data_IF_929590391252
#
_entry.id   IF_929590391252
#
_cell.length_a   1.000
_cell.length_b   1.000
_cell.length_c   1.000
_cell.angle_alpha   90.00
_cell.angle_beta   90.00
_cell.angle_gamma   90.00
#
_symmetry.space_group_name_H-M   'P 1'
#
loop_
_entity.id
_entity.type
_entity.pdbx_description
1 polymer ?
#
# COMPACT_ATOMS: atom_id res chain seq x y z
N UNK A 1 -23.50 15.60 -25.40
CA UNK A 1 -22.94 16.61 -26.45
C UNK A 1 -22.30 17.94 -25.74
N UNK A 2 -21.77 18.29 -26.28
CA UNK A 2 -20.87 19.65 -26.32
C UNK A 2 -19.91 19.96 -25.21
N UNK A 3 -18.33 18.84 -25.91
CA UNK A 3 -16.93 19.13 -25.33
C UNK A 3 -16.74 20.35 -26.09
N UNK A 4 -15.98 21.48 -25.50
CA UNK A 4 -15.38 22.61 -25.92
C UNK A 4 -13.92 22.21 -25.86
N UNK A 5 -13.22 21.84 -26.71
CA UNK A 5 -12.12 22.18 -27.21
C UNK A 5 -11.70 22.86 -27.73
N UNK A 6 -10.44 23.77 -26.79
CA UNK A 6 -9.62 24.90 -26.98
C UNK A 6 -8.55 24.50 -27.68
N UNK A 7 -8.06 25.41 -29.35
CA UNK A 7 -7.25 24.81 -29.71
C UNK A 7 -6.09 26.54 -29.16
N UNK A 8 -4.92 25.41 -29.48
CA UNK A 8 -3.61 26.31 -29.44
C UNK A 8 -2.83 25.79 -30.60
N UNK A 9 -2.84 26.87 -31.63
CA UNK A 9 -2.09 26.59 -33.13
C UNK A 9 -1.20 27.32 -33.12
N UNK A 10 0.07 26.73 -33.61
CA UNK A 10 1.06 27.75 -34.42
C UNK A 10 2.66 28.15 -33.66
N UNK A 11 3.65 27.51 -34.14
CA UNK A 11 4.85 28.00 -34.26
C UNK A 11 6.04 27.17 -34.26
N UNK A 12 6.35 25.67 -34.86
CA UNK A 12 7.85 25.35 -35.14
C UNK A 12 7.65 25.43 -36.31
N UNK A 13 8.48 25.30 -37.29
CA UNK A 13 8.78 25.59 -38.44
C UNK A 13 10.40 24.48 -38.51
N UNK A 14 10.40 23.58 -39.05
CA UNK A 14 11.77 22.56 -38.98
C UNK A 14 11.38 22.32 -41.10
N UNK A 15 12.57 22.50 -41.51
CA UNK A 15 12.85 22.80 -42.72
C UNK A 15 13.65 20.85 -42.91
N UNK A 16 13.01 19.77 -43.56
CA UNK A 16 13.21 18.98 -44.59
C UNK A 16 13.56 18.80 -46.12
N UNK A 17 14.82 18.37 -46.41
CA UNK A 17 15.31 18.98 -47.63
C UNK A 17 14.99 17.26 -48.46
N UNK A 18 14.77 17.20 -49.30
CA UNK A 18 14.29 16.25 -50.23
C UNK A 18 15.55 15.44 -50.59
N UNK A 19 14.81 14.16 -50.73
CA UNK A 19 15.52 13.26 -52.02
C UNK A 19 14.79 11.75 -52.13
N UNK A 20 14.10 11.96 -53.27
CA UNK A 20 13.86 10.66 -54.03
C UNK A 20 13.53 9.24 -53.74
N UNK A 21 12.54 8.79 -53.44
CA UNK A 21 11.43 7.83 -54.37
C UNK A 21 12.50 6.44 -54.71
N UNK A 22 11.80 5.33 -54.02
CA UNK A 22 11.54 4.06 -54.62
C UNK A 22 10.95 3.16 -54.02
N UNK A 23 9.47 3.14 -54.78
CA UNK A 23 8.34 1.72 -54.09
C UNK A 23 8.50 0.58 -54.94
N UNK A 24 8.56 -0.23 -53.44
CA UNK A 24 9.22 -2.14 -53.94
C UNK A 24 7.54 -2.75 -53.22
N UNK A 25 6.44 -3.27 -53.93
CA UNK A 25 5.41 -3.90 -53.40
C UNK A 25 5.74 -5.34 -53.34
N UNK A 26 5.38 -6.21 -51.78
CA UNK A 26 5.48 -7.37 -51.49
C UNK A 26 4.30 -7.67 -51.88
N UNK A 27 4.16 -8.67 -52.42
CA UNK A 27 2.75 -9.77 -52.46
C UNK A 27 2.55 -9.98 -51.30
N UNK A 28 1.60 -10.73 -50.49
CA UNK A 28 0.99 -11.51 -49.58
C UNK A 28 -0.04 -12.62 -50.15
N UNK A 29 0.55 -13.81 -50.16
CA UNK A 29 -0.34 -14.69 -50.35
C UNK A 29 -1.82 -15.22 -49.82
N UNK A 30 -2.65 -16.14 -51.18
CA UNK A 30 -3.87 -16.42 -50.59
C UNK A 30 -4.70 -17.49 -49.58
N UNK A 31 -5.80 -17.15 -48.29
CA UNK A 31 -6.39 -17.69 -48.24
C UNK A 31 -6.75 -19.12 -47.79
N UNK A 32 -7.08 -19.31 -46.56
CA UNK A 32 -7.42 -20.50 -45.80
C UNK A 32 -8.71 -20.41 -45.17
N UNK A 33 -9.40 -21.03 -45.13
CA UNK A 33 -11.15 -21.03 -44.94
C UNK A 33 -11.03 -21.71 -43.37
N UNK A 34 -11.36 -21.74 -42.63
CA UNK A 34 -12.55 -22.93 -41.48
C UNK A 34 -13.30 -21.98 -41.04
N UNK A 35 -14.81 -22.71 -40.83
CA UNK A 35 -15.63 -21.94 -40.22
C UNK A 35 -15.81 -21.74 -38.78
N UNK A 36 -16.69 -21.42 -38.57
CA UNK A 36 -17.85 -21.73 -36.96
C UNK A 36 -18.29 -19.80 -36.98
N UNK A 37 -19.34 -18.95 -37.02
CA UNK A 37 -20.04 -18.05 -36.81
C UNK A 37 -21.15 -18.88 -36.03
N UNK A 38 -21.31 -18.36 -34.60
CA UNK A 38 -23.02 -18.96 -33.81
C UNK A 38 -23.76 -17.52 -34.03
N UNK A 39 -24.46 -17.52 -34.87
CA UNK A 39 -26.02 -16.79 -34.67
C UNK A 39 -26.53 -16.94 -33.50
N UNK A 40 -26.99 -15.69 -32.77
CA UNK A 40 -27.43 -15.89 -31.91
C UNK A 40 -28.60 -15.12 -32.73
N UNK A 41 -29.85 -16.45 -32.34
CA UNK A 41 -31.38 -15.89 -32.67
C UNK A 41 -31.91 -15.49 -30.88
N UNK A 42 -32.32 -14.20 -31.98
CA UNK A 42 -33.17 -13.72 -30.19
C UNK A 42 -34.70 -13.89 -30.70
N UNK A 43 -34.91 -15.16 -29.48
CA UNK A 43 -36.13 -15.58 -29.41
C UNK A 43 -37.50 -14.20 -28.23
N UNK A 44 -38.27 -13.56 -28.90
CA UNK A 44 -39.39 -13.18 -27.81
C UNK A 44 -40.39 -14.07 -27.32
N UNK A 45 -40.12 -13.77 -26.38
CA UNK A 45 -41.70 -14.98 -25.02
C UNK A 45 -42.30 -13.93 -24.97
N UNK A 46 -43.87 -14.04 -25.65
CA UNK A 46 -44.87 -13.50 -24.99
C UNK A 46 -44.94 -13.96 -23.44
N UNK A 47 -45.80 -12.76 -23.14
CA UNK A 47 -46.48 -12.97 -21.61
C UNK A 47 -47.93 -13.49 -21.60
N UNK A 48 -48.48 -14.49 -20.49
CA UNK A 48 -49.64 -15.05 -20.34
C UNK A 48 -50.03 -14.95 -18.97
N UNK A 49 -50.95 -13.97 -18.67
CA UNK A 49 -51.72 -13.86 -17.16
C UNK A 49 -52.47 -15.03 -17.71
N UNK A 50 -52.85 -15.71 -16.03
CA UNK A 50 -53.98 -15.87 -15.69
C UNK A 50 -53.81 -16.08 -13.91
N UNK A 51 -54.80 -15.39 -13.47
CA UNK A 51 -54.91 -15.34 -11.77
C UNK A 51 -55.43 -16.15 -11.53
N UNK A 52 -55.68 -16.43 -10.21
CA UNK A 52 -56.89 -16.61 -9.04
C UNK A 52 -56.24 -16.53 -7.76
N UNK A 53 -56.96 -15.82 -6.75
CA UNK A 53 -58.11 -15.98 -5.37
C UNK A 53 -57.04 -16.12 -4.18
N UNK A 54 -56.82 -15.21 -3.88
CA UNK A 54 -56.93 -15.18 -1.87
C UNK A 54 -57.42 -15.97 -0.77
N UNK A 55 -56.73 -16.01 0.02
CA UNK A 55 -57.31 -16.51 1.22
C UNK A 55 -56.53 -15.86 2.77
N UNK A 56 -57.45 -15.93 3.79
CA UNK A 56 -57.38 -14.69 4.71
C UNK A 56 -56.31 -14.74 5.76
N UNK A 57 -56.29 -14.15 6.92
CA UNK A 57 -56.03 -13.80 8.03
C UNK A 57 -55.18 -14.62 8.96
N UNK A 58 -53.91 -14.26 9.36
CA UNK A 58 -53.56 -14.76 10.73
C UNK A 58 -53.47 -13.81 11.79
N UNK A 59 -53.92 -13.04 12.62
CA UNK A 59 -53.65 -12.33 13.79
C UNK A 59 -53.05 -12.90 14.81
N UNK A 60 -52.89 -12.29 16.11
CA UNK A 60 -52.14 -12.73 17.43
C UNK A 60 -50.45 -12.24 17.65
N UNK A 61 -50.39 -11.63 18.81
CA UNK A 61 -51.63 -10.56 19.78
C UNK A 61 -50.72 -9.93 20.32
N UNK A 62 -50.85 -8.49 20.37
CA UNK A 62 -50.57 -7.22 21.46
C UNK A 62 -50.11 -7.80 22.81
N UNK A 63 -49.00 -7.27 23.29
CA UNK A 63 -48.97 -7.05 24.52
C UNK A 63 -49.57 -5.64 25.13
N UNK A 64 -49.86 -5.73 26.33
CA UNK A 64 -50.67 -4.17 26.70
C UNK A 64 -50.37 -4.83 28.20
N UNK A 65 -50.07 -3.49 29.17
CA UNK A 65 -50.18 -2.86 30.64
C UNK A 65 -49.21 -3.46 31.54
N UNK A 66 -48.57 -2.46 32.39
CA UNK A 66 -49.37 -1.60 33.61
C UNK A 66 -48.13 -0.37 33.40
N UNK A 67 -49.05 0.35 34.07
CA UNK A 67 -48.54 1.85 34.65
C UNK A 67 -48.30 1.19 36.23
N UNK A 68 -46.91 2.37 36.54
CA UNK A 68 -46.89 3.09 38.18
C UNK A 68 -46.23 4.59 37.45
N UNK A 69 -47.06 5.73 37.71
CA UNK A 69 -47.14 5.96 38.86
C UNK A 69 -46.28 7.17 39.38
N UNK A 70 -46.54 8.68 39.20
CA UNK A 70 -45.65 9.55 39.74
C UNK A 70 -45.44 9.72 40.82
N UNK A 71 -44.16 9.61 41.71
CA UNK A 71 -44.69 10.95 42.91
C UNK A 71 -43.55 11.85 42.90
N UNK A 72 -44.29 12.76 43.70
CA UNK A 72 -43.48 14.44 43.58
C UNK A 72 -43.81 14.99 44.95
N UNK A 73 -42.87 15.62 45.29
CA UNK A 73 -42.40 16.07 46.66
C UNK A 73 -41.38 17.38 46.51
N UNK A 74 -41.66 18.79 46.83
CA UNK A 74 -40.54 20.01 46.96
C UNK A 74 -40.59 20.06 47.99
N UNK A 75 -39.70 20.94 48.39
CA UNK A 75 -39.68 21.83 49.70
C UNK A 75 -38.35 22.15 50.02
N UNK A 76 -38.34 23.49 49.53
CA UNK A 76 -37.85 24.87 50.32
C UNK A 76 -36.94 24.93 51.30
N UNK A 77 -36.09 26.09 51.74
CA UNK A 77 -36.09 26.93 52.15
C UNK A 77 -34.88 27.41 51.71
N UNK A 78 -34.57 28.87 51.63
CA UNK A 78 -34.21 29.83 52.11
C UNK A 78 -32.97 30.54 52.58
N UNK A 79 -32.27 31.71 51.81
CA UNK A 79 -31.44 32.64 51.84
C UNK A 79 -31.26 32.79 53.60
N UNK A 80 -29.24 33.19 53.56
CA UNK A 80 -28.73 33.72 54.53
C UNK A 80 -27.12 34.39 53.82
N UNK A 81 -27.12 35.52 54.14
CA UNK A 81 -26.24 36.81 53.69
C UNK A 81 -25.58 37.11 54.93
N UNK A 82 -24.10 37.34 54.28
CA UNK A 82 -22.76 38.33 54.84
C UNK A 82 -21.66 37.68 55.38
N UNK A 83 -20.68 38.38 54.78
CA UNK A 83 -19.66 37.94 55.86
C UNK A 83 -18.14 38.53 54.63
N UNK A 84 -18.35 39.88 54.35
CA UNK A 84 -17.17 40.44 54.19
C UNK A 84 -15.75 40.61 55.06
N UNK A 85 -14.72 40.14 54.70
CA UNK A 85 -13.46 39.57 54.83
C UNK A 85 -12.77 39.68 54.06
N UNK A 86 -12.06 41.17 53.73
CA UNK A 86 -11.06 42.09 52.71
C UNK A 86 -9.79 40.86 53.08
N UNK A 87 -8.96 39.84 52.50
CA UNK A 87 -7.60 39.55 53.06
C UNK A 87 -6.89 39.46 51.67
N UNK A 88 -6.26 40.44 51.68
CA UNK A 88 -5.09 41.41 50.05
C UNK A 88 -4.28 40.10 50.32
N UNK A 89 -4.50 39.08 49.66
CA UNK A 89 -3.45 38.27 49.20
C UNK A 89 -2.93 38.48 47.63
N UNK A 90 -1.59 39.23 47.73
CA UNK A 90 -1.41 39.52 46.39
C UNK A 90 -0.84 38.63 45.49
N UNK A 91 -1.90 37.68 44.62
CA UNK A 91 -1.45 36.66 43.80
C UNK A 91 -0.89 37.54 42.88
N UNK A 92 0.69 37.00 42.99
CA UNK A 92 1.47 37.01 41.74
C UNK A 92 0.64 35.87 41.03
N UNK A 93 0.19 36.17 39.77
CA UNK A 93 -0.33 35.00 39.21
C UNK A 93 1.46 34.75 37.93
N UNK A 94 1.90 33.93 38.68
CA UNK A 94 2.73 33.05 37.98
C UNK A 94 2.48 32.56 36.75
N UNK A 95 2.41 33.22 35.67
CA UNK A 95 2.09 32.90 34.34
C UNK A 95 3.12 31.68 34.01
N UNK A 96 2.72 30.82 34.48
CA UNK A 96 3.10 29.44 33.67
C UNK A 96 2.80 29.74 32.06
N UNK A 97 3.87 29.60 31.64
CA UNK A 97 3.92 29.22 30.05
C UNK A 97 3.16 28.02 29.43
N UNK A 98 1.54 28.39 29.34
CA UNK A 98 1.26 27.05 28.46
C UNK A 98 2.37 27.22 27.61
N UNK A 99 2.93 25.90 27.85
CA UNK A 99 3.43 24.58 27.14
C UNK A 99 2.83 24.95 25.58
N UNK A 100 2.51 25.33 24.42
CA UNK A 100 2.11 24.95 23.51
C UNK A 100 2.78 23.59 23.42
N UNK A 101 1.22 23.00 23.53
CA UNK A 101 1.50 21.20 22.82
C UNK A 101 1.50 20.68 21.75
N UNK A 102 2.70 20.30 22.01
CA UNK A 102 3.30 20.27 20.48
C UNK A 102 2.50 19.28 19.48
N UNK A 103 1.80 19.44 18.81
CA UNK A 103 0.71 19.05 18.10
C UNK A 103 1.45 17.09 18.14
N UNK A 104 0.32 16.51 18.56
CA UNK A 104 0.66 15.16 18.49
C UNK A 104 0.74 14.71 17.67
N UNK A 105 1.54 13.70 17.70
CA UNK A 105 2.17 13.05 16.21
C UNK A 105 0.95 12.31 15.99
N UNK A 106 0.55 12.68 14.81
CA UNK A 106 -0.92 12.58 13.93
C UNK A 106 -0.39 11.07 13.52
N UNK A 107 -0.93 9.85 14.07
CA UNK A 107 -0.46 8.44 13.34
C UNK A 107 0.74 8.55 13.12
N UNK A 108 1.85 8.36 13.86
CA UNK A 108 2.97 8.30 14.00
C UNK A 108 4.00 9.63 12.74
N UNK A 109 3.12 10.42 12.47
CA UNK A 109 3.85 11.32 12.00
C UNK A 109 3.61 12.71 12.38
N UNK A 110 4.59 13.60 12.72
CA UNK A 110 5.28 15.10 13.32
C UNK A 110 4.51 15.94 12.49
N UNK A 111 3.65 16.96 13.01
CA UNK A 111 3.14 18.09 12.62
C UNK A 111 4.55 18.63 11.16
N UNK A 112 4.00 18.48 9.86
CA UNK A 112 4.60 19.28 9.29
C UNK A 112 5.60 18.17 8.51
N UNK A 113 5.92 17.07 9.03
CA UNK A 113 6.39 15.93 8.16
C UNK A 113 5.98 14.73 7.17
N UNK A 114 6.43 13.68 6.30
CA UNK A 114 6.26 13.01 5.76
C UNK A 114 6.74 11.62 6.03
N UNK A 115 6.84 10.94 6.72
CA UNK A 115 7.46 9.91 7.23
C UNK A 115 7.08 8.73 6.77
N UNK A 116 5.86 7.91 6.25
CA UNK A 116 5.37 7.23 5.30
C UNK A 116 5.08 7.86 4.07
N UNK A 117 5.20 6.37 3.35
CA UNK A 117 4.91 6.58 1.55
C UNK A 117 3.59 7.22 1.52
N UNK A 118 2.99 7.16 2.17
CA UNK A 118 1.66 7.68 2.59
C UNK A 118 1.07 9.04 3.01
N UNK A 119 2.26 9.91 4.03
CA UNK A 119 2.11 11.02 4.76
C UNK A 119 2.07 9.99 6.48
N UNK A 120 1.07 9.45 6.58
CA UNK A 120 1.35 8.88 8.06
C UNK A 120 0.45 7.33 7.79
N UNK A 121 1.32 6.62 9.01
CA UNK A 121 0.60 5.00 8.91
C UNK A 121 -0.41 4.77 8.69
N UNK A 122 -1.84 5.58 8.63
CA UNK A 122 -3.07 5.11 7.95
C UNK A 122 -3.41 5.41 6.61
N UNK A 123 -2.37 6.03 6.08
CA UNK A 123 -2.47 5.86 4.30
C UNK A 123 -3.16 7.25 4.01
N UNK A 124 -3.28 8.34 4.76
CA UNK A 124 -4.39 9.20 4.43
C UNK A 124 -3.86 10.20 3.49
N UNK A 125 -2.47 10.44 3.00
CA UNK A 125 -2.07 11.45 2.20
C UNK A 125 -2.68 12.93 2.49
N UNK A 126 -2.94 13.02 3.82
CA UNK A 126 -3.41 14.53 4.49
C UNK A 126 -2.15 15.36 4.80
N UNK A 127 -2.16 16.23 5.11
CA UNK A 127 -1.14 16.98 5.63
C UNK A 127 -1.87 18.29 5.87
N UNK A 128 -1.61 18.79 7.57
CA UNK A 128 -2.41 19.54 8.55
C UNK A 128 -1.57 21.31 8.26
N UNK A 129 -1.05 21.45 7.77
CA UNK A 129 -0.41 22.34 6.74
C UNK A 129 -1.27 23.33 5.92
N UNK A 130 -1.48 24.54 6.53
CA UNK A 130 -2.11 25.94 5.77
C UNK A 130 -1.82 26.61 4.85
N UNK A 131 -0.60 26.85 4.99
CA UNK A 131 -0.06 28.12 4.33
C UNK A 131 0.03 28.28 2.63
N UNK A 132 -0.66 27.63 2.45
CA UNK A 132 -1.02 27.35 1.12
C UNK A 132 -2.40 26.60 0.86
N UNK A 133 -2.99 27.33 0.45
CA UNK A 133 -4.53 27.34 0.26
C UNK A 133 -5.14 28.00 -1.18
N UNK A 134 -6.63 27.64 -0.90
CA UNK A 134 -7.48 27.88 -1.95
C UNK A 134 -7.15 29.83 -2.78
N UNK A 135 -7.17 30.48 -1.10
CA UNK A 135 -6.72 32.29 -1.92
C UNK A 135 -5.57 32.27 -2.36
N UNK A 136 -4.24 31.29 -2.38
CA UNK A 136 -3.25 32.00 -2.41
C UNK A 136 -2.38 30.89 -3.34
N UNK A 137 -3.05 29.65 -3.77
CA UNK A 137 -2.34 28.87 -4.91
C UNK A 137 -2.00 29.56 -6.32
N UNK A 138 -2.46 30.26 -7.00
CA UNK A 138 -2.31 31.06 -8.22
C UNK A 138 -0.65 31.68 -7.87
N UNK A 139 -0.28 31.90 -6.61
CA UNK A 139 1.08 32.30 -6.76
C UNK A 139 2.33 31.85 -6.40
N UNK A 140 2.16 30.42 -6.69
CA UNK A 140 2.88 29.43 -6.53
C UNK A 140 4.30 29.29 -7.71
N UNK A 141 4.92 29.05 -7.38
CA UNK A 141 6.73 29.02 -8.50
C UNK A 141 7.37 27.72 -7.78
N UNK A 142 8.30 27.62 -9.08
CA UNK A 142 9.19 26.82 -8.97
C UNK A 142 10.25 27.06 -7.77
N UNK A 143 10.65 26.57 -6.44
CA UNK A 143 11.27 26.84 -5.77
C UNK A 143 12.91 26.38 -6.25
N UNK A 144 12.75 24.87 -6.89
CA UNK A 144 13.97 24.43 -7.25
C UNK A 144 14.04 23.05 -7.99
N UNK A 145 14.62 22.57 -8.58
CA UNK A 145 14.28 21.42 -9.42
C UNK A 145 15.45 20.22 -9.25
N UNK A 146 14.81 18.97 -8.30
CA UNK A 146 16.06 17.80 -8.41
C UNK A 146 16.41 16.82 -9.49
N UNK A 147 17.34 16.07 -9.82
CA UNK A 147 16.99 15.82 -11.13
C UNK A 147 18.05 14.31 -10.65
N UNK A 148 16.59 13.40 -10.78
CA UNK A 148 16.74 11.97 -10.45
C UNK A 148 16.69 10.96 -11.20
N UNK A 149 17.03 11.50 -12.74
CA UNK A 149 16.56 10.50 -14.54
C UNK A 149 17.97 9.69 -14.09
N UNK A 150 18.76 10.59 -14.19
CA UNK A 150 20.15 9.42 -14.26
C UNK A 150 20.63 8.17 -13.62
N UNK A 151 20.05 7.95 -12.62
CA UNK A 151 20.78 7.14 -11.69
C UNK A 151 20.38 5.10 -12.52
N UNK A 152 20.73 4.86 -13.61
CA UNK A 152 20.94 3.79 -14.09
C UNK A 152 21.48 3.98 -15.70
N UNK A 153 21.38 2.77 -16.05
CA UNK A 153 21.99 2.41 -17.41
C UNK A 153 20.93 3.72 -18.56
N UNK A 154 19.98 4.07 -18.03
CA UNK A 154 19.08 5.00 -19.11
C UNK A 154 18.22 5.62 -18.17
N UNK A 155 18.04 6.68 -18.81
CA UNK A 155 17.50 7.62 -18.21
C UNK A 155 15.86 7.10 -17.65
N UNK A 156 15.29 7.41 -16.43
CA UNK A 156 13.88 6.99 -16.30
C UNK A 156 13.03 8.09 -16.33
N UNK A 157 12.14 7.69 -17.60
CA UNK A 157 11.12 9.11 -17.65
C UNK A 157 9.95 9.11 -17.17
N UNK A 158 9.54 7.86 -16.11
CA UNK A 158 8.41 7.58 -15.08
C UNK A 158 8.98 7.07 -13.54
N UNK A 159 8.80 8.58 -13.26
CA UNK A 159 9.12 8.60 -11.78
C UNK A 159 8.21 8.08 -10.59
N UNK A 160 7.83 7.41 -9.91
CA UNK A 160 6.77 7.06 -9.14
C UNK A 160 7.38 7.22 -7.43
N UNK A 161 8.24 7.60 -7.14
CA UNK A 161 8.75 8.06 -5.73
C UNK A 161 7.61 9.14 -5.47
N UNK A 162 6.92 8.87 -3.93
CA UNK A 162 7.13 10.13 -3.41
C UNK A 162 7.97 10.41 -1.86
N UNK A 163 8.66 11.28 -2.15
CA UNK A 163 9.54 12.06 -1.53
C UNK A 163 9.26 11.94 0.21
N UNK A 164 9.98 11.05 1.24
CA UNK A 164 9.41 11.43 2.37
C UNK A 164 10.50 12.79 2.84
N UNK A 165 10.04 13.47 3.85
CA UNK A 165 10.53 14.84 4.36
C UNK A 165 10.72 14.32 6.23
N UNK A 166 11.37 14.52 6.78
CA UNK A 166 11.63 13.91 7.82
C UNK A 166 12.88 14.36 8.95
N UNK A 167 12.51 15.16 10.04
CA UNK A 167 13.98 15.69 10.48
C UNK A 167 14.66 16.80 9.96
N UNK A 168 13.76 17.46 8.92
CA UNK A 168 14.70 18.37 8.36
C UNK A 168 15.43 18.11 6.73
N UNK A 169 15.72 17.06 6.52
CA UNK A 169 15.73 16.50 5.37
C UNK A 169 15.12 15.25 4.43
N UNK A 170 15.08 15.79 2.83
CA UNK A 170 13.81 14.97 1.93
C UNK A 170 14.79 13.77 1.27
N UNK A 171 14.12 12.52 1.69
CA UNK A 171 14.44 11.07 0.96
C UNK A 171 13.92 10.68 0.26
N UNK A 172 14.56 10.18 -1.18
CA UNK A 172 13.69 9.53 -2.47
C UNK A 172 14.22 8.48 -2.78
N UNK A 173 13.68 7.84 -3.79
CA UNK A 173 14.70 6.95 -4.55
C UNK A 173 14.67 7.13 -5.94
N UNK A 174 15.43 6.69 -6.60
CA UNK A 174 15.65 7.52 -8.34
C UNK A 174 16.69 6.23 -9.28
N UNK A 175 16.30 6.56 -10.19
CA UNK A 175 16.45 5.49 -11.03
C UNK A 175 16.02 4.34 -11.63
N UNK A 176 17.05 3.32 -12.25
CA UNK A 176 16.36 1.95 -12.54
C UNK A 176 17.17 1.34 -11.11
N UNK A 177 18.65 1.99 -10.75
CA UNK A 177 18.97 1.39 -9.91
C UNK A 177 17.91 1.59 -8.33
N UNK A 178 17.36 2.24 -8.03
CA UNK A 178 16.50 2.53 -6.70
C UNK A 178 17.50 2.97 -5.72
N UNK A 179 18.48 4.50 -6.00
CA UNK A 179 19.24 5.10 -5.86
C UNK A 179 18.47 5.73 -4.76
N UNK A 180 19.36 6.01 -3.54
CA UNK A 180 18.39 6.96 -2.34
C UNK A 180 19.23 7.77 -2.64
N UNK A 181 18.38 8.83 -2.42
CA UNK A 181 18.88 10.33 -2.20
C UNK A 181 18.52 10.85 -1.14
N UNK A 182 19.17 11.36 -0.09
CA UNK A 182 19.24 12.41 0.42
C UNK A 182 19.15 13.85 0.58
N UNK A 183 18.02 14.63 0.37
CA UNK A 183 18.63 16.21 -0.11
C UNK A 183 18.11 17.21 0.99
N UNK A 184 18.56 18.72 1.03
CA UNK A 184 18.13 19.56 1.62
C UNK A 184 17.27 20.40 1.13
N UNK A 185 15.66 20.01 1.74
CA UNK A 185 14.72 20.41 0.91
C UNK A 185 14.73 21.98 0.54
N UNK A 186 15.56 23.01 1.31
CA UNK A 186 15.74 24.80 1.19
C UNK A 186 16.12 24.97 0.00
N UNK A 187 17.43 24.60 -0.28
CA UNK A 187 18.01 24.54 -1.71
C UNK A 187 18.31 23.59 -2.98
N UNK A 188 17.79 21.77 -2.54
CA UNK A 188 17.87 21.12 -3.25
C UNK A 188 19.25 20.17 -3.79
N UNK A 189 20.43 20.98 -2.39
CA UNK A 189 21.39 20.23 -2.73
C UNK A 189 21.30 18.66 -2.03
N UNK A 190 22.10 17.76 -3.02
CA UNK A 190 22.47 16.09 -2.35
C UNK A 190 23.21 16.20 -1.10
N UNK A 191 22.70 15.97 -0.13
CA UNK A 191 23.30 15.62 0.92
C UNK A 191 24.08 14.38 1.01
N UNK A 192 23.41 13.14 0.44
CA UNK A 192 24.27 12.00 0.29
C UNK A 192 23.03 10.89 -0.44
N UNK A 193 23.91 10.01 -1.24
CA UNK A 193 23.11 8.54 -2.09
C UNK A 193 23.70 7.35 -1.83
N UNK A 194 22.78 6.29 -1.73
CA UNK A 194 23.27 4.98 -2.04
C UNK A 194 22.67 4.27 -2.94
N UNK A 195 23.57 3.31 -3.30
CA UNK A 195 23.17 2.45 -4.58
C UNK A 195 24.06 1.42 -4.48
N UNK A 196 22.86 0.47 -4.00
CA UNK A 196 23.49 -1.28 -4.32
C UNK A 196 24.62 -1.68 -5.37
N UNK A 197 25.24 -2.19 -4.80
CA UNK A 197 25.99 -3.20 -5.79
C UNK A 197 25.44 -3.37 -6.78
N UNK A 198 26.19 -3.94 -7.97
CA UNK A 198 25.93 -3.97 -8.95
C UNK A 198 25.36 -5.73 -9.03
N UNK A 199 23.92 -6.40 -9.24
CA UNK A 199 23.79 -7.80 -8.81
C UNK A 199 22.62 -8.51 -10.34
N UNK A 200 23.33 -9.59 -10.15
CA UNK A 200 22.17 -10.52 -11.28
C UNK A 200 20.64 -10.20 -11.37
N UNK A 201 20.54 -10.18 -9.72
CA UNK A 201 19.20 -10.28 -9.66
C UNK A 201 18.44 -8.88 -9.65
N UNK A 202 19.49 -7.65 -10.23
CA UNK A 202 19.20 -6.46 -9.93
C UNK A 202 18.82 -6.46 -11.72
N UNK A 203 19.68 -6.89 -12.54
CA UNK A 203 20.09 -6.88 -13.95
C UNK A 203 18.64 -7.24 -14.82
N UNK A 204 17.94 -8.69 -13.77
CA UNK A 204 16.82 -9.00 -14.14
C UNK A 204 15.94 -8.77 -13.46
N UNK A 205 15.45 -7.64 -12.92
CA UNK A 205 14.39 -6.93 -12.31
C UNK A 205 13.70 -6.36 -13.31
N UNK A 206 12.14 -7.24 -12.97
CA UNK A 206 11.01 -6.55 -14.24
C UNK A 206 10.60 -5.31 -13.58
N UNK A 207 10.89 -4.69 -12.29
CA UNK A 207 10.30 -3.69 -11.51
C UNK A 207 11.34 -2.73 -11.30
N UNK A 208 12.73 -3.16 -11.44
CA UNK A 208 13.80 -2.02 -11.20
C UNK A 208 13.11 -0.18 -11.20
N UNK A 209 12.54 -0.45 -12.24
CA UNK A 209 11.88 1.53 -12.56
C UNK A 209 10.64 1.63 -11.88
N UNK A 210 10.61 0.56 -10.83
CA UNK A 210 9.04 0.83 -10.27
C UNK A 210 9.36 1.33 -8.86
N UNK A 211 10.57 2.31 -7.75
CA UNK A 211 10.74 2.53 -6.66
C UNK A 211 9.25 3.81 -6.39
N UNK A 212 9.23 3.43 -4.89
CA UNK A 212 8.25 4.50 -4.36
C UNK A 212 8.13 5.09 -3.10
N UNK A 213 9.30 4.85 -2.71
CA UNK A 213 10.03 5.96 -1.72
C UNK A 213 10.55 5.41 -0.85
N UNK A 214 11.08 5.52 0.48
CA UNK A 214 11.73 4.88 1.32
C UNK A 214 10.64 4.69 2.74
N UNK A 215 11.65 3.69 3.80
CA UNK A 215 10.49 3.18 5.10
C UNK A 215 11.88 3.92 6.33
N UNK A 216 10.73 4.31 7.36
CA UNK A 216 11.73 5.02 7.98
C UNK A 216 11.34 4.54 9.42
N UNK A 217 12.35 4.65 10.15
CA UNK A 217 11.95 4.49 12.09
C UNK A 217 13.08 5.37 12.71
N UNK A 218 12.98 5.80 13.84
CA UNK A 218 13.59 6.21 14.71
C UNK A 218 14.21 4.74 15.64
N UNK A 219 15.62 4.37 16.22
CA UNK A 219 15.84 3.81 16.37
C UNK A 219 17.22 4.24 17.49
N UNK A 220 16.82 3.90 18.62
CA UNK A 220 17.63 4.22 19.68
C UNK A 220 17.95 6.09 19.91
N UNK A 221 17.09 6.68 19.01
CA UNK A 221 17.42 8.42 18.86
C UNK A 221 18.08 8.66 17.68
N UNK A 222 18.27 7.58 16.51
CA UNK A 222 18.88 7.67 15.51
C UNK A 222 18.03 7.79 14.28
N UNK A 223 17.28 8.00 13.49
CA UNK A 223 16.96 8.25 12.31
C UNK A 223 17.26 7.08 11.50
N UNK A 224 16.67 5.97 10.77
CA UNK A 224 17.26 4.98 10.05
C UNK A 224 16.23 4.86 8.56
N UNK A 225 16.50 4.66 7.52
CA UNK A 225 15.95 4.88 6.29
C UNK A 225 16.18 3.27 5.77
N UNK A 226 14.96 2.77 5.78
CA UNK A 226 15.07 1.27 5.55
C UNK A 226 14.23 1.66 3.63
N UNK A 227 15.39 0.68 2.98
CA UNK A 227 14.87 0.76 1.34
C UNK A 227 14.81 -1.11 1.30
N UNK A 228 13.74 -1.27 0.11
CA UNK A 228 13.85 -2.93 -0.21
C UNK A 228 14.56 -2.88 -1.67
N UNK A 229 15.57 -3.27 -2.26
CA UNK A 229 16.24 -2.90 -3.55
C UNK A 229 15.60 -4.15 -4.60
N UNK A 230 15.45 -3.63 -5.79
CA UNK A 230 15.13 -4.72 -6.91
C UNK A 230 15.35 -6.14 -6.98
N UNK A 231 16.81 -6.42 -6.58
CA UNK A 231 17.39 -7.48 -6.03
C UNK A 231 17.02 -8.43 -4.88
N UNK A 232 15.74 -7.84 -4.23
CA UNK A 232 15.12 -8.26 -3.25
C UNK A 232 16.37 -8.49 -1.72
N UNK A 233 16.72 -6.87 -1.99
CA UNK A 233 17.64 -7.23 -0.10
C UNK A 233 17.09 -6.15 0.42
N UNK A 234 16.84 -5.94 1.51
CA UNK A 234 16.76 -5.00 2.73
C UNK A 234 17.65 -4.35 3.40
N UNK A 235 17.54 -3.13 3.00
CA UNK A 235 19.11 -2.06 3.65
C UNK A 235 18.34 -1.00 4.48
N UNK A 236 19.17 -1.17 5.71
CA UNK A 236 19.25 0.20 6.81
C UNK A 236 20.21 1.12 6.59
N UNK A 237 20.18 2.20 6.71
CA UNK A 237 20.77 3.46 6.41
C UNK A 237 20.75 4.47 7.82
N UNK A 238 21.51 4.75 8.23
CA UNK A 238 21.57 6.34 9.14
C UNK A 238 21.18 7.10 8.25
N UNK A 239 19.97 7.86 8.32
CA UNK A 239 19.30 8.83 8.13
C UNK A 239 20.23 10.08 7.75
N UNK A 240 21.25 10.40 8.00
CA UNK A 240 21.98 11.33 8.44
C UNK A 240 23.38 11.65 7.41
N UNK A 241 23.67 9.99 7.08
CA UNK A 241 25.61 9.64 6.60
C UNK A 241 25.03 9.15 4.90
N UNK A 242 23.87 8.21 5.18
CA UNK A 242 23.99 7.05 4.09
C UNK A 242 24.58 5.83 4.53
N UNK A 243 25.16 5.88 5.57
CA UNK A 243 26.02 4.75 5.94
C UNK A 243 25.13 3.35 6.58
N UNK A 244 25.54 2.45 6.02
CA UNK A 244 24.96 1.01 6.70
C UNK A 244 24.56 1.06 8.13
N UNK A 245 23.70 0.71 8.87
CA UNK A 245 23.12 0.64 10.15
C UNK A 245 23.92 -0.58 10.74
N UNK A 246 25.10 -0.57 11.92
CA UNK A 246 25.73 -1.13 12.26
C UNK A 246 24.68 -2.34 13.32
N UNK A 247 25.23 -3.74 12.88
CA UNK A 247 24.88 -4.81 14.09
C UNK A 247 23.12 -5.29 13.19
N UNK A 248 22.87 -4.89 12.41
CA UNK A 248 21.80 -4.87 11.42
C UNK A 248 22.07 -5.75 10.07
N UNK A 249 21.23 -6.59 10.24
CA UNK A 249 21.31 -7.97 9.62
C UNK A 249 22.32 -8.61 9.21
N UNK A 250 23.03 -9.13 8.58
CA UNK A 250 24.16 -10.14 7.66
C UNK A 250 24.97 -9.85 7.04
N UNK A 251 26.56 -10.01 6.74
CA UNK A 251 26.91 -9.95 5.38
C UNK A 251 26.43 -10.77 4.40
N UNK A 252 26.34 -10.33 3.55
CA UNK A 252 25.65 -10.87 2.20
C UNK A 252 27.13 -11.33 1.57
N UNK A 253 27.17 -12.31 0.69
CA UNK A 253 28.66 -13.14 0.46
C UNK A 253 28.66 -12.87 -1.32
N UNK A 254 28.48 -11.63 -1.81
CA UNK A 254 28.49 -10.85 -2.70
C UNK A 254 29.69 -9.86 -2.55
N UNK A 255 31.08 -9.89 -3.98
CA UNK A 255 31.46 -8.71 -4.08
C UNK A 255 30.80 -7.14 -4.09
N UNK A 256 31.16 -6.78 -3.13
CA UNK A 256 30.76 -4.95 -3.03
C UNK A 256 29.52 -4.81 -1.93
N UNK A 257 28.97 -5.61 -1.35
CA UNK A 257 28.21 -5.49 -0.42
C UNK A 257 28.99 -5.04 1.12
N UNK A 258 28.34 -4.49 1.70
CA UNK A 258 28.68 -4.40 2.92
C UNK A 258 28.71 -5.52 4.09
N UNK A 259 29.41 -5.03 4.94
CA UNK A 259 29.64 -6.65 6.40
C UNK A 259 28.61 -6.17 7.28
N UNK A 260 27.61 -5.19 7.16
CA UNK A 260 26.20 -5.30 8.28
C UNK A 260 25.07 -4.06 7.17
N UNK A 261 23.94 -4.02 7.99
CA UNK A 261 23.09 -3.26 7.46
C UNK A 261 22.51 -3.78 6.52
N UNK A 262 22.57 -5.18 5.87
CA UNK A 262 21.75 -5.57 4.98
C UNK A 262 20.89 -6.86 5.19
N UNK A 263 19.93 -7.18 4.33
CA UNK A 263 19.34 -8.77 4.66
C UNK A 263 18.94 -9.21 3.74
N UNK A 264 18.91 -9.86 2.78
CA UNK A 264 18.90 -11.32 2.05
C UNK A 264 18.13 -11.42 2.35
N UNK A 265 16.52 -10.84 1.41
CA UNK A 265 15.16 -11.75 2.22
C UNK A 265 14.80 -12.69 1.24
N UNK A 266 15.50 -13.24 0.59
CA UNK A 266 15.46 -14.49 -0.36
C UNK A 266 15.44 -15.67 1.07
N UNK A 267 16.80 -15.51 2.01
CA UNK A 267 16.87 -16.35 2.78
C UNK A 267 15.78 -17.04 3.63
N UNK A 268 14.66 -15.95 3.71
CA UNK A 268 13.59 -16.30 4.86
C UNK A 268 12.53 -16.44 4.05
N UNK A 269 12.39 -17.08 2.64
CA UNK A 269 11.10 -17.47 1.73
C UNK A 269 11.03 -18.64 1.83
N UNK A 270 11.98 -19.39 2.43
CA UNK A 270 11.93 -20.68 2.07
C UNK A 270 12.16 -21.49 0.83
N UNK A 271 12.53 -20.75 -0.22
CA UNK A 271 13.18 -21.93 -1.84
C UNK A 271 14.67 -21.83 -2.00
N UNK A 272 14.76 -22.88 -2.51
CA UNK A 272 16.55 -22.76 -2.78
C UNK A 272 16.73 -21.67 -3.78
N UNK A 273 17.74 -20.70 -3.38
CA UNK A 273 18.28 -19.79 -4.29
C UNK A 273 20.35 -19.68 -3.66
N UNK A 274 20.40 -19.46 -4.83
CA UNK A 274 22.27 -18.42 -4.89
C UNK A 274 22.13 -16.94 -4.72
N UNK A 275 22.86 -16.70 -3.97
CA UNK A 275 23.02 -15.33 -3.33
C UNK A 275 23.19 -14.69 -4.59
N UNK A 276 24.34 -14.62 -5.55
CA UNK A 276 24.50 -14.22 -6.55
C UNK A 276 23.20 -14.10 -7.81
N UNK A 277 22.95 -15.47 -7.98
CA UNK A 277 21.91 -15.64 -8.85
C UNK A 277 20.36 -15.65 -8.76
N UNK A 278 19.65 -15.56 -7.30
CA UNK A 278 18.79 -15.62 -6.80
C UNK A 278 17.77 -16.95 -7.06
N UNK A 279 16.70 -17.13 -7.14
CA UNK A 279 15.72 -18.08 -7.43
C UNK A 279 15.88 -18.30 -8.62
N UNK A 280 16.33 -19.83 -9.01
CA UNK A 280 16.02 -20.56 -10.35
C UNK A 280 14.92 -20.10 -10.98
N UNK A 281 14.89 -19.17 -11.64
CA UNK A 281 13.59 -18.62 -12.69
C UNK A 281 12.93 -19.42 -13.46
N UNK A 282 12.97 -20.81 -13.69
CA UNK A 282 12.07 -21.83 -13.58
C UNK A 282 11.23 -22.60 -12.27
N UNK A 283 11.70 -22.15 -11.03
CA UNK A 283 10.77 -22.11 -9.93
C UNK A 283 9.92 -21.49 -10.01
N UNK A 284 11.11 -19.74 -9.73
CA UNK A 284 9.70 -18.57 -9.71
C UNK A 284 11.06 -17.24 -9.86
N UNK A 285 10.35 -16.12 -9.35
CA UNK A 285 10.97 -14.50 -9.44
C UNK A 285 9.61 -13.81 -8.55
N UNK A 286 10.57 -13.57 -7.79
CA UNK A 286 10.20 -12.45 -6.61
C UNK A 286 11.25 -11.22 -6.78
N UNK A 287 10.50 -9.70 -6.80
CA UNK A 287 11.17 -8.55 -6.56
C UNK A 287 10.30 -7.53 -5.36
N UNK A 288 10.51 -6.48 -5.79
CA UNK A 288 9.94 -5.47 -5.01
C UNK A 288 9.17 -4.16 -5.55
N UNK A 289 8.69 -3.50 -5.49
CA UNK A 289 8.60 -2.02 -5.81
C UNK A 289 8.18 -0.97 -4.95
N UNK A 290 7.51 -1.18 -3.44
CA UNK A 290 7.48 -0.34 -2.50
C UNK A 290 8.20 -0.31 -1.22
N UNK A 291 8.19 0.29 -0.68
CA UNK A 291 9.07 0.58 0.59
C UNK A 291 8.48 -0.24 1.53
N UNK A 292 9.50 -1.02 2.85
CA UNK A 292 8.90 -1.14 3.72
C UNK A 292 7.69 -0.43 4.82
N UNK A 293 7.21 -1.20 5.74
CA UNK A 293 6.92 0.15 6.47
C UNK A 293 6.82 -0.75 8.12
N UNK A 294 7.38 0.55 9.15
CA UNK A 294 8.22 -0.15 9.83
C UNK A 294 6.91 0.25 11.20
N UNK A 295 6.59 -0.42 11.87
CA UNK A 295 5.34 -0.08 12.79
C UNK A 295 6.00 -0.91 14.50
N UNK A 296 5.46 -0.18 15.24
CA UNK A 296 6.19 -0.63 16.81
C UNK A 296 7.41 -1.52 16.38
N UNK A 297 8.47 -1.00 16.20
CA UNK A 297 10.13 -1.80 15.88
C UNK A 297 9.73 -3.30 14.79
N UNK A 298 9.13 -3.17 14.19
CA UNK A 298 8.78 -4.03 13.40
C UNK A 298 9.30 -3.61 11.50
N UNK A 299 9.79 -4.40 11.02
CA UNK A 299 9.93 -3.74 9.51
C UNK A 299 8.99 -4.71 8.99
N UNK A 300 7.67 -4.69 8.52
CA UNK A 300 7.10 -5.05 7.63
C UNK A 300 7.27 -4.99 5.69
N UNK A 301 8.16 -6.27 5.20
CA UNK A 301 8.57 -6.50 3.82
C UNK A 301 7.22 -6.88 2.56
N UNK A 302 6.54 -5.70 2.17
CA UNK A 302 6.08 -6.07 0.50
C UNK A 302 7.21 -6.73 0.32
N UNK A 303 6.32 -7.17 -1.48
CA UNK A 303 6.96 -7.44 -2.34
C UNK A 303 6.24 -7.83 -3.75
N UNK A 304 7.07 -7.90 -5.05
CA UNK A 304 6.25 -7.83 -6.19
C UNK A 304 6.46 -9.23 -6.87
N UNK A 305 5.92 -9.33 -8.19
CA UNK A 305 6.26 -10.21 -9.47
C UNK A 305 6.48 -9.65 -10.66
N UNK A 306 6.69 -10.33 -11.38
CA UNK A 306 6.43 -10.17 -13.18
C UNK A 306 5.01 -9.42 -13.41
N UNK A 307 4.88 -8.55 -14.06
CA UNK A 307 3.79 -8.22 -14.60
C UNK A 307 2.91 -9.19 -15.27
N UNK A 308 1.63 -9.25 -14.72
CA UNK A 308 0.62 -10.32 -14.90
C UNK A 308 0.22 -10.36 -16.48
N UNK A 309 0.48 -9.55 -17.32
CA UNK A 309 0.63 -9.20 -18.76
C UNK A 309 1.96 -9.80 -19.26
N UNK A 310 2.61 -10.69 -18.40
CA UNK A 310 3.92 -10.93 -19.30
C UNK A 310 4.29 -12.47 -18.65
N UNK A 311 3.35 -12.95 -17.49
CA UNK A 311 3.66 -13.99 -17.04
C UNK A 311 3.58 -15.26 -18.56
N UNK A 312 4.52 -15.81 -18.42
CA UNK A 312 4.32 -16.79 -19.31
C UNK A 312 3.47 -18.60 -18.80
N UNK A 313 3.99 -18.91 -17.49
CA UNK A 313 4.76 -20.19 -16.58
C UNK A 313 3.42 -20.01 -15.59
N UNK A 314 3.65 -21.56 -15.17
CA UNK A 314 1.79 -21.78 -14.32
C UNK A 314 2.73 -21.55 -13.04
N UNK A 315 4.00 -21.97 -12.75
CA UNK A 315 4.68 -22.01 -11.68
C UNK A 315 5.16 -21.05 -11.67
N UNK A 316 5.07 -20.29 -9.84
CA UNK A 316 5.91 -19.47 -9.56
C UNK A 316 6.31 -19.18 -8.23
N UNK A 317 6.79 -18.43 -7.34
CA UNK A 317 7.16 -18.68 -5.89
C UNK A 317 5.92 -17.94 -5.00
N UNK A 318 5.53 -18.36 -3.97
CA UNK A 318 5.03 -17.10 -3.42
C UNK A 318 5.20 -15.15 -3.06
N UNK A 319 4.04 -14.69 -3.29
CA UNK A 319 4.78 -13.22 -2.61
C UNK A 319 4.61 -12.96 -0.76
N UNK A 320 5.01 -14.18 -0.16
CA UNK A 320 4.75 -14.30 1.43
C UNK A 320 5.52 -12.74 1.84
N UNK A 321 4.65 -12.15 3.05
CA UNK A 321 5.14 -11.51 3.69
C UNK A 321 6.16 -11.79 4.76
N UNK A 322 7.16 -10.84 4.99
CA UNK A 322 8.28 -10.96 5.75
C UNK A 322 8.17 -9.79 7.10
N UNK A 323 8.44 -10.13 8.07
CA UNK A 323 8.90 -8.96 9.13
C UNK A 323 10.19 -9.49 9.52
N UNK A 324 10.65 -8.02 10.06
CA UNK A 324 11.80 -7.83 10.84
C UNK A 324 12.22 -7.14 11.91
N UNK A 325 13.19 -7.71 13.38
CA UNK A 325 13.57 -6.52 13.92
C UNK A 325 14.02 -4.93 13.35
N UNK A 326 12.81 -3.91 13.63
CA UNK A 326 13.54 -2.89 12.91
C UNK A 326 15.65 -2.66 13.78
N UNK A 327 15.75 -3.22 14.69
CA UNK A 327 17.13 -2.32 15.59
C UNK A 327 18.33 -3.56 14.56
N UNK A 328 17.56 -4.40 14.81
CA UNK A 328 18.59 -5.81 14.70
C UNK A 328 18.37 -6.60 13.17
N UNK A 329 17.60 -6.34 12.65
CA UNK A 329 17.44 -7.07 11.34
C UNK A 329 17.07 -8.66 11.40
N UNK A 330 16.45 -8.89 12.78
CA UNK A 330 15.97 -10.37 13.33
C UNK A 330 15.18 -10.77 12.37
N UNK A 331 14.95 -12.10 11.84
CA UNK A 331 13.81 -12.14 11.21
C UNK A 331 12.80 -12.49 12.08
N UNK A 332 11.51 -12.20 12.31
CA UNK A 332 10.81 -12.10 13.69
C UNK A 332 9.25 -13.67 12.95
N UNK A 333 8.41 -13.09 11.50
CA UNK A 333 8.06 -13.89 10.95
C UNK A 333 8.01 -13.88 9.82
N UNK A 334 6.90 -14.84 8.66
CA UNK A 334 6.77 -14.94 7.69
C UNK A 334 5.56 -15.66 7.52
N UNK A 335 4.85 -15.19 7.07
CA UNK A 335 3.12 -14.91 7.12
C UNK A 335 3.07 -15.46 5.01
N UNK A 336 2.36 -17.01 5.25
CA UNK A 336 2.34 -17.42 3.45
C UNK A 336 1.05 -17.15 3.19
N UNK A 337 1.14 -16.32 2.16
CA UNK A 337 0.18 -15.63 1.04
C UNK A 337 -1.04 -16.85 0.67
N UNK A 338 0.09 -18.01 0.16
CA UNK A 338 -0.63 -19.59 -0.60
C UNK A 338 -0.13 -20.18 0.52
N UNK A 339 -1.48 -21.04 1.18
CA UNK A 339 -0.82 -21.92 1.89
C UNK A 339 0.47 -22.99 1.62
N UNK A 340 1.11 -23.29 2.80
CA UNK A 340 2.19 -24.41 2.34
C UNK A 340 2.05 -26.27 3.37
N UNK A 341 0.45 -26.29 3.42
CA UNK A 341 0.26 -27.20 4.24
C UNK A 341 -1.11 -27.58 4.28
N UNK A 342 -2.08 -28.67 4.32
CA UNK A 342 -3.42 -28.99 4.80
C UNK A 342 -3.58 -28.35 5.49
N UNK A 343 -3.09 -28.18 6.53
CA UNK A 343 -3.60 -27.07 8.05
C UNK A 343 -3.61 -25.96 7.59
N UNK A 344 -2.65 -24.96 6.45
CA UNK A 344 -2.91 -23.76 6.67
C UNK A 344 -4.18 -23.36 6.20
N UNK A 345 -4.87 -21.96 6.99
CA UNK A 345 -6.11 -21.29 6.43
C UNK A 345 -6.05 -21.30 4.66
N UNK A 346 -7.35 -21.47 4.34
CA UNK A 346 -8.14 -21.22 3.05
C UNK A 346 -6.85 -21.97 2.43
N UNK A 347 -6.09 -23.55 2.26
CA UNK A 347 -5.74 -24.75 2.00
C UNK A 347 -7.02 -25.32 0.53
N UNK A 348 -8.33 -24.89 1.47
CA UNK A 348 -9.32 -25.63 0.62
C UNK A 348 -9.79 -25.09 -0.60
N UNK A 349 -9.24 -23.80 -0.89
CA UNK A 349 -9.83 -22.54 -1.91
C UNK A 349 -8.80 -23.13 -3.01
N UNK A 350 -7.79 -24.00 -3.03
CA UNK A 350 -6.57 -24.53 -3.57
C UNK A 350 -7.10 -25.62 -4.63
N UNK A 351 -7.79 -25.94 -5.44
CA UNK A 351 -7.96 -27.26 -6.42
C UNK A 351 -7.01 -27.59 -7.58
N UNK A 352 -6.99 -28.96 -7.49
CA UNK A 352 -6.10 -29.22 -8.42
C UNK A 352 -4.30 -28.74 -7.70
N UNK A 353 -4.22 -28.80 -6.48
CA UNK A 353 -2.80 -28.98 -5.67
C UNK A 353 -2.23 -27.54 -6.35
N UNK A 354 -3.23 -26.55 -6.81
CA UNK A 354 -2.59 -25.38 -6.95
C UNK A 354 -1.43 -24.58 -6.19
N UNK A 355 -1.57 -24.65 -5.35
CA UNK A 355 -1.10 -23.97 -4.18
C UNK A 355 0.84 -24.39 -4.15
N UNK A 356 0.72 -25.72 -4.17
CA UNK A 356 2.17 -26.52 -4.38
C UNK A 356 3.21 -26.03 -5.44
N UNK A 357 2.50 -25.62 -6.57
CA UNK A 357 3.32 -24.70 -7.93
C UNK A 357 3.09 -23.09 -7.98
N UNK A 358 2.00 -22.89 -8.09
CA UNK A 358 1.59 -21.55 -7.92
C UNK A 358 2.03 -20.61 -7.29
N UNK A 359 2.27 -19.14 -7.44
CA UNK A 359 2.91 -18.17 -6.55
C UNK A 359 2.18 -17.03 -6.87
N UNK A 360 3.43 -15.98 -6.78
CA UNK A 360 2.65 -14.02 -6.92
C UNK A 360 1.74 -14.16 -5.46
N UNK A 361 0.92 -13.20 -5.48
CA UNK A 361 -0.22 -13.13 -4.51
C UNK A 361 0.77 -12.06 -3.70
N UNK A 362 1.14 -10.76 -4.49
CA UNK A 362 2.26 -10.30 -3.66
C UNK A 362 1.68 -9.11 -3.57
N UNK A 363 2.16 -8.41 -2.85
CA UNK A 363 1.57 -6.81 -2.03
C UNK A 363 2.55 -5.81 -2.53
N UNK A 364 2.27 -5.26 -3.89
CA UNK A 364 3.23 -4.26 -4.41
C UNK A 364 2.61 -3.55 -4.31
N UNK A 365 1.15 -2.81 -3.47
CA UNK A 365 1.00 -1.71 -3.27
C UNK A 365 1.26 -1.19 -1.74
N UNK A 366 2.15 0.08 -1.87
CA UNK A 366 2.55 0.06 -0.21
C UNK A 366 1.32 0.06 0.97
N UNK A 367 2.21 -0.53 2.29
CA UNK A 367 1.06 -0.88 3.22
C UNK A 367 0.81 0.11 4.16
N UNK A 368 -0.29 0.40 4.60
CA UNK A 368 -0.97 1.20 6.18
C UNK A 368 -1.02 0.35 7.73
N UNK A 369 -0.99 1.10 8.49
CA UNK A 369 -0.98 0.76 9.74
C UNK A 369 -1.84 1.02 10.99
N UNK A 370 -2.37 0.61 11.69
CA UNK A 370 -2.88 1.23 12.84
C UNK A 370 -2.01 0.61 13.69
N UNK A 371 -1.05 1.96 14.54
CA UNK A 371 0.49 1.82 14.95
C UNK A 371 -0.31 1.52 16.70
N UNK A 372 -1.36 1.74 17.29
CA UNK A 372 -2.13 1.71 18.30
C UNK A 372 -2.43 0.52 18.80
N UNK A 373 -2.92 -0.49 18.16
CA UNK A 373 -3.76 -1.27 17.66
C UNK A 373 -2.34 -2.85 17.38
N UNK A 374 -1.31 -2.25 16.73
CA UNK A 374 -0.50 -3.31 16.58
C UNK A 374 -0.75 -3.69 15.06
N UNK A 375 -1.41 -3.35 14.08
CA UNK A 375 -2.04 -4.11 12.78
C UNK A 375 -1.00 -3.35 11.98
N UNK A 376 -1.10 -4.17 10.97
CA UNK A 376 -0.47 -3.85 9.65
C UNK A 376 -1.76 -4.38 8.31
N UNK A 377 -2.22 -3.76 7.47
CA UNK A 377 -3.01 -3.67 6.42
C UNK A 377 -2.13 -4.31 5.12
N UNK A 378 -2.23 -5.06 4.43
CA UNK A 378 -1.63 -5.61 3.39
C UNK A 378 -2.44 -5.86 2.15
N UNK A 379 -2.91 -5.32 1.05
CA UNK A 379 -3.22 -5.28 -0.19
C UNK A 379 -2.97 -6.71 -0.83
N UNK A 380 -2.89 -7.56 -1.65
CA UNK A 380 -3.07 -8.54 -2.10
C UNK A 380 -3.24 -8.37 -3.59
N UNK A 381 -2.26 -9.22 -4.84
CA UNK A 381 -2.60 -8.78 -6.37
C UNK A 381 -3.30 -10.65 -6.51
N UNK A 382 -3.57 -10.85 -7.74
CA UNK A 382 -3.90 -12.27 -8.39
C UNK A 382 -2.50 -13.05 -8.11
N UNK A 383 -2.90 -14.48 -8.14
CA UNK A 383 -1.96 -15.34 -8.20
C UNK A 383 -1.56 -15.57 -9.68
N UNK A 384 0.00 -16.14 -9.75
CA UNK A 384 0.34 -16.52 -11.08
C UNK A 384 -0.75 -16.67 -11.87
N UNK A 385 -0.44 -16.33 -13.55
CA UNK A 385 -1.38 -15.87 -14.24
C UNK A 385 -2.69 -15.44 -14.09
N UNK A 386 -2.11 -13.77 -14.33
CA UNK A 386 -3.56 -12.79 -13.94
C UNK A 386 -5.09 -12.91 -14.58
N UNK A 387 -4.73 -13.65 -15.76
CA UNK A 387 -5.99 -13.57 -17.01
C UNK A 387 -6.20 -14.80 -16.91
N UNK A 388 -5.51 -16.16 -16.63
CA UNK A 388 -6.32 -17.04 -17.09
C UNK A 388 -6.19 -18.20 -15.73
N UNK A 389 -7.44 -18.76 -14.88
CA UNK A 389 -7.26 -19.62 -13.71
C UNK A 389 -7.55 -21.27 -13.87
N UNK A 390 -7.80 -21.91 -15.23
CA UNK A 390 -7.82 -22.57 -15.89
C UNK A 390 -7.08 -23.95 -14.79
N UNK A 391 -6.05 -23.47 -14.58
CA UNK A 391 -4.97 -24.69 -13.67
C UNK A 391 -4.88 -24.52 -12.36
N UNK A 392 -5.86 -23.70 -12.05
CA UNK A 392 -6.15 -23.38 -10.30
C UNK A 392 -7.42 -23.06 -9.82
N UNK A 393 -8.23 -23.61 -10.06
CA UNK A 393 -10.10 -23.67 -9.96
C UNK A 393 -9.87 -23.68 -8.08
N UNK A 394 -10.53 -22.74 -7.73
CA UNK A 394 -11.46 -22.45 -6.22
C UNK A 394 -11.15 -20.84 -6.32
N UNK A 395 -11.56 -20.38 -5.06
CA UNK A 395 -11.07 -19.12 -4.97
C UNK A 395 -10.01 -18.49 -4.75
N UNK A 396 -8.86 -19.62 -4.44
CA UNK A 396 -7.50 -19.17 -4.49
C UNK A 396 -7.35 -18.17 -3.19
N UNK A 397 -7.35 -18.15 -2.52
CA UNK A 397 -7.47 -17.10 -1.20
C UNK A 397 -5.53 -17.46 -0.65
N UNK A 398 -4.55 -16.26 -0.63
CA UNK A 398 -5.22 -14.69 -0.42
C UNK A 398 -5.17 -13.81 -1.35
N UNK A 399 -5.24 -14.59 -2.63
CA UNK A 399 -5.64 -13.58 -3.72
C UNK A 399 -6.64 -12.39 -3.57
N UNK A 400 -6.07 -11.00 -4.25
CA UNK A 400 -7.28 -9.93 -4.38
C UNK A 400 -7.95 -9.61 -3.07
N UNK A 401 -6.80 -9.68 -2.19
CA UNK A 401 -7.61 -10.02 -0.59
C UNK A 401 -6.94 -8.33 0.23
N UNK A 402 -7.65 -7.63 0.96
CA UNK A 402 -7.07 -6.95 2.28
C UNK A 402 -6.91 -7.80 3.34
N UNK A 403 -5.52 -7.80 3.79
CA UNK A 403 -4.87 -8.43 4.98
C UNK A 403 -5.23 -7.98 6.18
N UNK A 404 -5.69 -7.84 7.44
CA UNK A 404 -4.71 -7.12 8.54
C UNK A 404 -4.01 -8.84 9.25
N UNK A 405 -2.80 -7.90 9.74
CA UNK A 405 -1.92 -9.05 10.50
C UNK A 405 -1.17 -8.37 11.91
N UNK A 406 -1.74 -9.21 12.79
CA UNK A 406 -1.02 -8.46 13.83
C UNK A 406 0.79 -8.39 13.69
N UNK A 407 1.42 -6.81 13.60
CA UNK A 407 2.92 -6.90 13.23
C UNK A 407 3.70 -7.52 14.31
N UNK A 408 3.06 -8.43 15.54
CA UNK A 408 4.44 -8.84 16.40
C UNK A 408 4.30 -10.06 16.27
N UNK A 409 3.34 -10.59 15.81
CA UNK A 409 3.47 -12.43 15.97
C UNK A 409 3.11 -13.25 14.30
N UNK A 410 2.87 -11.55 13.52
CA UNK A 410 2.48 -12.58 12.09
C UNK A 410 0.94 -13.19 12.06
N UNK A 411 0.23 -13.17 12.95
CA UNK A 411 -0.86 -13.65 12.74
C UNK A 411 -2.21 -13.06 12.20
N UNK A 412 -2.86 -13.28 11.00
CA UNK A 412 -4.07 -12.59 10.59
C UNK A 412 -5.07 -12.23 11.64
N UNK A 413 -5.51 -11.10 11.60
CA UNK A 413 -6.25 -11.05 12.30
C UNK A 413 -7.80 -11.07 11.86
N UNK A 414 -7.81 -10.59 10.70
CA UNK A 414 -9.32 -10.72 9.51
C UNK A 414 -8.35 -10.95 8.25
N UNK A 415 -9.34 -10.92 7.29
CA UNK A 415 -8.85 -10.72 5.67
C UNK A 415 -10.10 -10.51 4.96
N UNK A 416 -10.02 -9.73 3.47
CA UNK A 416 -11.30 -9.66 3.22
C UNK A 416 -11.14 -9.94 1.82
N UNK A 417 -11.29 -10.86 0.75
CA UNK A 417 -10.80 -11.40 -0.62
C UNK A 417 -11.96 -10.54 -1.50
N UNK A 418 -11.73 -9.63 -2.36
CA UNK A 418 -12.32 -8.69 -3.11
C UNK A 418 -12.60 -9.51 -4.68
N UNK A 419 -12.11 -10.33 -4.60
CA UNK A 419 -12.72 -11.44 -5.72
C UNK A 419 -12.10 -12.28 -5.68
N UNK A 420 -13.22 -13.24 -5.54
CA UNK A 420 -13.05 -15.03 -5.89
C UNK A 420 -12.34 -15.79 -6.90
N UNK A 421 -11.54 -16.20 -7.66
CA UNK A 421 -10.90 -17.03 -8.65
C UNK A 421 -10.69 -15.85 -9.88
N UNK A 422 -9.62 -14.86 -9.01
CA UNK A 422 -9.12 -13.65 -9.91
C UNK A 422 -7.92 -14.42 -11.25
N UNK A 423 -9.12 -13.39 -11.96
CA UNK A 423 -8.64 -13.71 -13.96
C UNK A 423 -9.01 -12.84 -14.44
N UNK A 424 -8.93 -11.21 -13.93
CA UNK A 424 -9.27 -9.97 -14.73
C UNK A 424 -7.86 -9.22 -14.62
N UNK A 425 -6.63 -9.42 -13.86
CA UNK A 425 -6.29 -8.16 -12.98
C UNK A 425 -6.89 -7.61 -11.97
N UNK A 426 -7.15 -7.43 -11.12
CA UNK A 426 -8.32 -6.99 -10.61
C UNK A 426 -7.52 -6.69 -8.89
N UNK A 427 -5.89 -6.81 -9.49
CA UNK A 427 -5.22 -6.50 -7.57
C UNK A 427 -5.95 -5.68 -7.28
N UNK A 428 -5.16 -5.13 -5.61
CA UNK A 428 -5.74 -4.01 -4.94
C UNK A 428 -4.30 -3.01 -5.00
N UNK A 429 -4.42 -1.85 -5.68
CA UNK A 429 -3.80 -1.22 -5.81
C UNK A 429 -3.13 0.09 -4.91
N UNK A 430 -3.70 0.35 -4.26
CA UNK A 430 -3.79 1.04 -3.13
C UNK A 430 -3.47 1.00 -2.18
N UNK A 431 -2.87 1.41 -1.22
CA UNK A 431 -3.03 1.08 0.26
C UNK A 431 -4.19 1.56 1.12
N UNK A 432 -4.35 0.26 2.17
CA UNK A 432 -5.56 0.85 2.29
C UNK A 432 -6.10 1.88 3.36
N UNK A 433 -6.92 2.64 3.22
CA UNK A 433 -6.63 4.16 3.74
C UNK A 433 -7.24 3.99 5.50
N UNK A 434 -7.12 4.01 6.60
CA UNK A 434 -7.65 3.77 7.80
C UNK A 434 -8.07 5.63 8.12
N UNK A 435 -9.49 5.40 8.66
CA UNK A 435 -10.46 6.80 9.23
C UNK A 435 -10.95 6.43 10.29
N UNK A 436 -11.21 7.25 11.15
CA UNK A 436 -12.47 7.55 12.17
C UNK A 436 -13.31 7.95 11.83
N UNK A 437 -14.50 7.41 11.15
CA UNK A 437 -16.24 8.03 10.90
C UNK A 437 -17.32 7.69 11.40
N UNK A 438 -17.95 8.66 12.02
CA UNK A 438 -19.22 8.11 12.58
C UNK A 438 -20.36 8.07 11.46
N UNK A 439 -20.88 6.72 12.24
CA UNK A 439 -21.38 6.04 10.91
C UNK A 439 -22.94 5.92 12.06
N UNK A 440 -24.32 6.47 12.23
CA UNK A 440 -25.39 6.63 12.76
C UNK A 440 -25.19 7.14 14.11
N UNK A 441 -24.14 8.18 14.38
CA UNK A 441 -24.05 8.59 15.75
C UNK A 441 -23.18 7.61 16.47
N UNK A 442 -22.09 6.94 16.19
CA UNK A 442 -21.06 5.95 16.39
C UNK A 442 -19.83 6.26 15.73
N UNK A 443 -18.73 6.78 16.52
CA UNK A 443 -17.45 6.03 15.71
C UNK A 443 -17.11 5.01 15.30
N UNK A 444 -17.05 5.08 14.17
CA UNK A 444 -16.18 3.49 13.67
C UNK A 444 -15.26 3.26 13.01
N UNK A 445 -13.35 2.86 13.80
CA UNK A 445 -12.76 2.78 13.25
C UNK A 445 -12.63 1.83 11.96
N UNK A 446 -12.06 2.68 10.89
CA UNK A 446 -12.28 1.75 9.35
C UNK A 446 -11.18 1.92 8.68
N UNK A 447 -11.20 0.60 7.63
CA UNK A 447 -10.32 0.52 6.89
C UNK A 447 -11.02 0.46 5.35
N UNK A 448 -10.40 1.66 4.60
CA UNK A 448 -11.08 1.55 3.50
C UNK A 448 -10.13 0.90 2.32
N UNK A 449 -10.43 -0.18 1.36
CA UNK A 449 -10.01 -0.33 -0.06
C UNK A 449 -10.51 -0.12 -0.68
N UNK A 450 -9.92 0.63 -1.57
CA UNK A 450 -9.99 1.26 -3.15
C UNK A 450 -10.16 0.21 -4.27
N UNK A 451 -10.38 0.01 -5.05
CA UNK A 451 -9.93 -1.79 -5.86
C UNK A 451 -9.98 -1.53 -7.34
N UNK A 452 -9.27 -1.87 -8.40
CA UNK A 452 -9.57 -1.82 -9.89
C UNK A 452 -11.00 -2.15 -10.13
N UNK A 453 -11.80 -3.24 -9.57
CA UNK A 453 -13.13 -3.25 -9.79
C UNK A 453 -13.74 -1.99 -9.96
N UNK A 454 -13.59 -0.72 -9.28
CA UNK A 454 -14.21 0.03 -9.84
C UNK A 454 -15.17 0.31 -8.52
N UNK A 455 -15.02 -0.45 -7.40
CA UNK A 455 -15.82 -0.49 -6.25
C UNK A 455 -14.40 -0.26 -4.88
N UNK A 456 -15.48 0.65 -4.09
CA UNK A 456 -14.59 0.34 -2.36
C UNK A 456 -15.55 0.07 -2.01
N UNK A 457 -14.38 -0.66 -0.87
CA UNK A 457 -14.82 -1.68 0.20
C UNK A 457 -14.46 -0.86 1.61
N UNK A 458 -15.68 -0.50 2.40
CA UNK A 458 -15.19 -0.05 4.12
C UNK A 458 -15.18 -1.54 5.23
N UNK A 459 -14.40 -1.50 6.01
CA UNK A 459 -14.60 -2.78 6.91
C UNK A 459 -14.33 -1.92 8.18
N UNK A 460 -14.82 -2.63 9.79
CA UNK A 460 -13.78 -2.18 10.35
C UNK A 460 -12.72 -2.62 10.71
N UNK A 461 -11.66 -1.68 10.81
CA UNK A 461 -10.50 -1.85 10.59
C UNK A 461 -9.76 -2.63 12.31
N UNK A 462 -10.71 -3.04 13.04
CA UNK A 462 -10.02 -4.24 14.30
C UNK A 462 -10.87 -5.14 13.54
N UNK A 463 -11.70 -5.93 13.06
CA UNK A 463 -12.52 -7.33 12.91
C UNK A 463 -12.96 -7.48 11.46
N UNK A 464 -12.94 -6.57 10.54
CA UNK A 464 -12.89 -6.87 9.46
C UNK A 464 -14.36 -6.95 8.79
N UNK A 465 -15.26 -6.84 9.88
CA UNK A 465 -16.50 -7.02 9.69
C UNK A 465 -17.29 -5.64 8.64
N UNK A 466 -18.00 -5.97 7.66
CA UNK A 466 -17.96 -4.82 6.58
C UNK A 466 -19.19 -4.02 7.15
N UNK A 467 -18.62 -2.32 6.63
CA UNK A 467 -19.66 -1.73 6.63
C UNK A 467 -20.62 -1.15 5.86
N UNK A 468 -19.73 -0.78 4.23
CA UNK A 468 -20.45 -0.42 3.08
C UNK A 468 -19.83 -1.20 2.04
#
# INVERSE_FOLDING_TARGET
MATAAVAFDDGFRATLSSSTNRRRRLRLPPNRVWPGVYTVERRRLLARKRGVQSLRCGAFPLWRNEKMRRNRTSGWRTAGSLGLLLAFVAGVAVLTPVAAQEPEEARGNPYGEWRFQSGDAWGTRYSPLDQIDAENFEDLEVAWVWRGDNFGPHPLYLSRSTPSYIDGILYTVAGYRRTVAAIDPATGETLWTYREPNTRRWEESMRASYGKGVGYAEIDGRGVIYIITPAFFLHALDAKTGEHLEGFGKPVPIDGFPDTGVIDLLADLGHEYDPYEGIPMDVGYITNSSPPIVVNGTVVVGNSHEQGYAQSRIENVPGDILAYDAKTGEHKWKFNVIPQSESEFGFDTWQNDAWDWTGDVSSWAPLSADMERGIVYIPTNSPTIDYYGGFRPGNNLFGTSTIAIDVETGDRVWHFQTVHHPIWNYDLPNVPILVDVTVDGQEVPMAIQTTKQGMTFAFNRETGEPVW
#
